data_IF_302375609690
#
_entry.id   IF_302375609690
#
_cell.length_a   1.000
_cell.length_b   1.000
_cell.length_c   1.000
_cell.angle_alpha   90.00
_cell.angle_beta   90.00
_cell.angle_gamma   90.00
#
_symmetry.space_group_name_H-M   'P 1'
#
loop_
_entity.id
_entity.type
_entity.pdbx_description
1 polymer ?
#
# COMPACT_ATOMS: atom_id res chain seq x y z
N UNK A 1 -3.92 -18.71 -0.60
CA UNK A 1 -2.18 -18.27 -0.46
C UNK A 1 -1.62 -18.13 -2.09
N UNK A 2 -1.10 -16.28 -1.69
CA UNK A 2 -1.09 -15.97 -2.99
C UNK A 2 0.36 -14.61 -2.55
N UNK A 3 1.29 -14.75 -3.75
CA UNK A 3 2.10 -13.61 -3.67
C UNK A 3 1.48 -12.10 -4.79
N UNK A 4 0.98 -10.96 -4.33
CA UNK A 4 0.60 -10.00 -4.99
C UNK A 4 1.74 -9.33 -5.06
N UNK A 5 2.10 -9.43 -5.93
CA UNK A 5 3.59 -7.85 -6.48
C UNK A 5 2.94 -6.97 -7.20
N UNK A 6 3.39 -5.48 -6.72
CA UNK A 6 3.10 -4.52 -7.59
C UNK A 6 3.56 -3.13 -6.93
N UNK A 7 3.56 -2.26 -8.30
CA UNK A 7 3.55 -0.76 -7.79
C UNK A 7 2.98 0.31 -7.69
N UNK A 8 3.28 1.26 -7.03
CA UNK A 8 2.43 2.71 -6.27
C UNK A 8 1.18 3.34 -7.57
N UNK A 9 1.58 3.04 -8.63
CA UNK A 9 0.54 3.09 -9.63
C UNK A 9 1.25 2.41 -10.89
N UNK A 10 0.07 2.18 -12.22
CA UNK A 10 -0.09 1.93 -13.32
C UNK A 10 0.49 2.52 -15.05
N UNK A 11 0.85 3.66 -14.38
CA UNK A 11 1.13 4.47 -15.72
C UNK A 11 2.55 5.88 -15.13
N UNK A 12 3.57 5.48 -15.40
CA UNK A 12 4.50 6.33 -15.56
C UNK A 12 5.08 6.97 -16.75
N UNK A 13 6.08 8.53 -17.08
CA UNK A 13 6.50 8.79 -18.32
C UNK A 13 7.40 7.86 -18.61
N UNK A 14 8.14 7.05 -17.89
CA UNK A 14 9.26 6.89 -17.69
C UNK A 14 8.94 4.94 -18.19
N UNK A 15 8.21 4.50 -18.10
CA UNK A 15 7.80 3.14 -18.54
C UNK A 15 7.60 2.39 -20.21
N UNK A 16 6.84 4.05 -20.98
CA UNK A 16 6.92 3.14 -22.03
C UNK A 16 8.03 2.64 -22.86
N UNK A 17 8.07 1.21 -23.65
CA UNK A 17 9.27 0.62 -23.97
C UNK A 17 9.71 -0.28 -23.23
N UNK A 18 9.26 -0.06 -21.57
CA UNK A 18 9.77 -1.11 -20.32
C UNK A 18 8.80 -1.78 -19.51
N UNK A 19 7.71 -1.47 -19.41
CA UNK A 19 6.47 -1.60 -18.66
C UNK A 19 5.32 -1.57 -19.72
N UNK A 20 5.27 -0.49 -20.17
CA UNK A 20 4.10 -0.25 -21.24
C UNK A 20 4.81 -0.36 -22.61
N UNK A 21 3.88 -0.60 -23.90
CA UNK A 21 4.01 -0.75 -24.82
C UNK A 21 4.80 0.50 -25.72
N UNK A 22 5.28 0.44 -26.68
CA UNK A 22 5.86 1.95 -27.23
C UNK A 22 4.56 2.01 -27.87
N UNK A 23 4.18 3.73 -27.72
CA UNK A 23 3.17 4.45 -27.96
C UNK A 23 1.88 3.70 -27.70
N UNK A 24 1.97 3.07 -26.33
CA UNK A 24 0.79 3.17 -25.50
C UNK A 24 0.15 4.23 -25.18
N UNK A 25 -1.36 4.09 -25.35
CA UNK A 25 -2.36 5.20 -24.70
C UNK A 25 -2.62 4.72 -23.58
N UNK A 26 -2.74 6.07 -23.22
CA UNK A 26 -2.68 6.56 -21.69
C UNK A 26 -4.14 5.16 -20.95
N UNK A 27 -4.91 5.22 -21.99
CA UNK A 27 -6.30 3.97 -21.52
C UNK A 27 -5.40 2.82 -21.49
N UNK A 28 -4.95 2.03 -21.90
CA UNK A 28 -4.18 1.09 -22.36
C UNK A 28 -3.28 0.55 -21.08
N UNK A 29 -2.46 1.64 -20.44
CA UNK A 29 -0.98 1.30 -19.54
C UNK A 29 -1.56 0.41 -18.52
N UNK A 30 -2.87 0.79 -17.73
CA UNK A 30 -3.70 -0.54 -16.93
C UNK A 30 -3.29 -1.94 -17.69
N UNK A 31 -3.99 -2.18 -18.66
CA UNK A 31 -4.24 -3.39 -19.25
C UNK A 31 -2.82 -4.19 -19.74
N UNK A 32 -1.87 -3.27 -19.68
CA UNK A 32 -0.17 -3.74 -19.98
C UNK A 32 0.60 -3.93 -18.55
N UNK A 33 0.09 -3.11 -17.47
CA UNK A 33 0.62 -3.42 -16.64
C UNK A 33 0.12 -4.52 -15.71
N UNK A 34 -0.85 -4.77 -16.15
CA UNK A 34 -1.65 -6.01 -15.66
C UNK A 34 -1.46 -7.42 -16.26
N UNK A 35 -0.54 -7.49 -17.47
CA UNK A 35 0.62 -8.38 -17.87
C UNK A 35 1.77 -8.81 -17.27
N UNK A 36 2.28 -7.91 -16.31
CA UNK A 36 3.14 -8.19 -15.58
C UNK A 36 3.02 -8.24 -14.23
N UNK A 37 2.22 -7.28 -13.69
CA UNK A 37 1.73 -7.47 -12.11
C UNK A 37 0.22 -7.79 -11.68
N UNK A 38 0.06 -8.58 -10.64
CA UNK A 38 -1.18 -8.53 -10.44
C UNK A 38 -1.88 -8.02 -9.07
N UNK A 39 -1.16 -6.89 -8.89
CA UNK A 39 -1.50 -6.14 -7.98
C UNK A 39 -1.07 -4.61 -8.65
N UNK A 40 -1.64 -3.71 -7.69
CA UNK A 40 -1.62 -2.28 -7.97
C UNK A 40 -2.21 -1.43 -6.46
N UNK A 41 -1.19 -0.87 -6.00
CA UNK A 41 -1.33 0.39 -5.34
C UNK A 41 -2.10 1.85 -5.51
N UNK A 42 -3.15 1.91 -5.94
CA UNK A 42 -4.44 3.23 -6.31
C UNK A 42 -3.93 4.13 -4.97
N UNK A 43 -2.92 4.85 -5.32
CA UNK A 43 -2.92 6.23 -5.04
C UNK A 43 -4.06 7.32 -4.88
N UNK A 44 -4.58 7.14 -5.87
CA UNK A 44 -5.31 8.33 -6.36
C UNK A 44 -6.88 8.57 -6.03
N UNK A 45 -7.14 7.58 -5.84
CA UNK A 45 -8.30 7.97 -4.62
C UNK A 45 -8.44 8.48 -3.40
N UNK A 46 -7.16 8.60 -2.79
CA UNK A 46 -6.64 9.25 -1.67
C UNK A 46 -6.64 10.92 -2.39
N UNK A 47 -6.25 11.41 -3.09
CA UNK A 47 -6.74 12.71 -3.58
C UNK A 47 -8.26 12.83 -4.47
N UNK A 48 -8.59 12.29 -4.85
CA UNK A 48 -9.88 12.48 -5.44
C UNK A 48 -10.48 10.88 -6.32
N UNK A 49 -12.00 11.25 -5.81
CA UNK A 49 -12.35 9.95 -5.88
C UNK A 49 -12.74 10.14 -7.68
N UNK A 50 -12.77 8.33 -7.76
CA UNK A 50 -12.86 8.58 -9.62
C UNK A 50 -14.46 8.13 -10.21
N UNK A 51 -14.60 8.50 -10.95
CA UNK A 51 -15.93 8.52 -11.73
C UNK A 51 -16.95 6.80 -12.03
N UNK A 52 -17.70 6.69 -11.61
CA UNK A 52 -18.57 4.93 -11.87
C UNK A 52 -17.89 4.10 -13.15
N UNK A 53 -17.58 5.29 -13.83
CA UNK A 53 -17.27 5.03 -15.08
C UNK A 53 -15.80 4.52 -15.38
N UNK A 54 -14.76 5.37 -14.77
CA UNK A 54 -13.46 5.20 -14.37
C UNK A 54 -13.71 3.76 -13.63
N UNK A 55 -14.04 3.55 -12.38
CA UNK A 55 -14.07 2.17 -11.50
C UNK A 55 -14.54 1.36 -12.80
N UNK A 56 -15.32 1.45 -13.78
CA UNK A 56 -16.14 -0.28 -14.66
C UNK A 56 -14.59 0.06 -15.42
N UNK A 57 -14.09 0.88 -16.07
CA UNK A 57 -13.27 0.50 -17.31
C UNK A 57 -11.97 0.11 -16.53
N UNK A 58 -11.69 0.34 -15.54
CA UNK A 58 -10.44 -0.18 -14.57
C UNK A 58 -10.82 -2.01 -14.79
N UNK A 59 -12.08 -2.02 -13.75
CA UNK A 59 -12.52 -3.49 -13.87
C UNK A 59 -12.38 -4.50 -15.37
N UNK A 60 -12.54 -4.27 -16.21
CA UNK A 60 -13.04 -4.20 -17.74
C UNK A 60 -11.24 -4.72 -18.17
N UNK A 61 -10.30 -3.68 -17.70
CA UNK A 61 -9.38 -3.75 -18.42
C UNK A 61 -7.63 -4.37 -17.67
N UNK A 62 -8.66 -5.67 -16.54
CA UNK A 62 -7.46 -6.23 -15.87
C UNK A 62 -8.15 -7.71 -15.86
N UNK A 63 -7.40 -8.97 -15.63
CA UNK A 63 -8.01 -10.30 -15.53
C UNK A 63 -8.58 -10.38 -14.26
N UNK A 64 -9.55 -11.49 -13.85
CA UNK A 64 -10.22 -11.86 -12.71
C UNK A 64 -9.40 -12.14 -11.29
N UNK A 65 -8.30 -12.72 -11.72
CA UNK A 65 -7.12 -12.77 -10.22
C UNK A 65 -6.27 -11.79 -10.34
N UNK A 66 -6.29 -10.53 -10.95
CA UNK A 66 -6.03 -8.88 -10.35
C UNK A 66 -6.41 -8.83 -9.06
N UNK A 67 -5.72 -8.17 -8.15
CA UNK A 67 -6.41 -7.38 -6.92
C UNK A 67 -5.48 -5.65 -7.18
N UNK A 68 -6.61 -5.10 -6.62
CA UNK A 68 -6.81 -2.97 -6.76
C UNK A 68 -6.70 -3.24 -5.35
N UNK A 69 -5.83 -2.17 -4.99
CA UNK A 69 -5.37 -2.29 -3.22
C UNK A 69 -5.48 -0.28 -3.31
N UNK A 70 -6.71 -0.17 -3.03
CA UNK A 70 -6.80 1.44 -2.66
C UNK A 70 -6.92 1.93 -1.01
N UNK A 71 -6.28 3.04 -1.57
CA UNK A 71 -6.30 3.90 -0.52
C UNK A 71 -7.47 4.59 0.48
N UNK A 72 -8.03 4.98 1.34
CA UNK A 72 -9.10 5.34 1.79
C UNK A 72 -9.15 6.86 1.30
N UNK A 73 -9.42 7.92 1.10
CA UNK A 73 -9.49 9.16 0.71
C UNK A 73 -8.91 10.12 1.90
N UNK A 74 -8.99 11.12 1.68
CA UNK A 74 -7.97 11.92 2.76
C UNK A 74 -8.93 12.32 3.49
N UNK A 75 -10.30 12.93 2.79
CA UNK A 75 -11.53 12.80 4.06
C UNK A 75 -11.67 12.40 4.82
N UNK A 76 -11.33 11.07 4.77
CA UNK A 76 -11.73 9.93 5.67
C UNK A 76 -10.42 9.51 6.84
N UNK A 77 -9.15 9.53 6.10
CA UNK A 77 -7.97 9.12 7.36
C UNK A 77 -7.78 10.51 7.41
N UNK A 78 -7.83 12.06 7.14
CA UNK A 78 -6.82 13.07 7.48
C UNK A 78 -7.71 14.13 7.83
N UNK A 79 -9.19 14.36 7.27
CA UNK A 79 -9.90 15.68 7.82
C UNK A 79 -11.38 15.35 8.43
N UNK A 80 -11.96 13.91 9.03
CA UNK A 80 -12.39 13.32 9.85
C UNK A 80 -11.87 13.14 11.28
N UNK A 81 -12.60 12.25 12.73
CA UNK A 81 -12.55 12.26 13.88
C UNK A 81 -12.07 11.10 13.34
N UNK A 82 -12.06 9.71 12.50
CA UNK A 82 -12.45 8.28 12.06
C UNK A 82 -13.79 7.87 12.52
N UNK A 83 -14.47 8.22 13.47
CA UNK A 83 -15.75 7.53 13.80
C UNK A 83 -16.99 8.66 13.09
N UNK A 84 -17.17 9.22 12.74
CA UNK A 84 -17.70 10.30 11.86
C UNK A 84 -18.07 10.01 10.56
N UNK A 85 -16.86 9.17 10.31
CA UNK A 85 -16.79 8.95 8.52
C UNK A 85 -17.81 7.67 8.19
N UNK A 86 -18.56 6.87 8.90
CA UNK A 86 -19.28 5.85 8.06
C UNK A 86 -19.67 5.97 6.84
N UNK A 87 -20.88 7.56 6.76
CA UNK A 87 -21.18 7.91 5.24
C UNK A 87 -20.02 7.44 4.30
N UNK A 88 -19.06 8.33 4.77
CA UNK A 88 -17.99 8.15 3.67
C UNK A 88 -17.07 7.28 3.48
N UNK A 89 -17.21 6.10 3.82
CA UNK A 89 -16.74 4.83 3.91
C UNK A 89 -17.79 4.07 3.09
N UNK A 90 -18.69 4.20 3.02
CA UNK A 90 -19.96 2.96 2.42
C UNK A 90 -20.23 3.87 1.21
N UNK A 91 -20.37 5.41 1.02
CA UNK A 91 -19.95 5.97 -0.36
C UNK A 91 -19.10 5.71 -1.06
N UNK A 92 -17.87 5.53 -0.35
CA UNK A 92 -16.56 4.72 -1.06
C UNK A 92 -16.77 3.46 -1.70
N UNK A 93 -16.62 2.29 -0.61
CA UNK A 93 -16.94 1.16 -0.61
C UNK A 93 -18.02 1.10 -2.00
N UNK A 94 -19.27 1.67 -2.13
CA UNK A 94 -20.38 1.52 -3.27
C UNK A 94 -19.67 2.27 -4.18
N UNK A 95 -18.63 2.93 -4.74
CA UNK A 95 -17.99 3.56 -5.75
C UNK A 95 -17.09 2.52 -6.29
N UNK A 96 -16.55 1.70 -5.63
CA UNK A 96 -15.85 0.79 -6.11
C UNK A 96 -16.40 -0.53 -6.70
N UNK A 97 -17.89 -0.59 -5.94
CA UNK A 97 -19.06 -1.94 -6.43
C UNK A 97 -18.47 -2.49 -7.50
N UNK A 98 -17.94 -2.08 -8.68
CA UNK A 98 -17.66 -2.76 -10.38
C UNK A 98 -16.66 -3.53 -9.84
N UNK A 99 -15.78 -3.59 -8.70
CA UNK A 99 -14.53 -4.13 -8.69
C UNK A 99 -14.03 -5.11 -7.90
N UNK A 100 -15.73 -5.42 -7.37
CA UNK A 100 -15.69 -6.14 -5.80
C UNK A 100 -15.07 -7.85 -6.05
N UNK A 101 -14.85 -8.42 -6.89
CA UNK A 101 -14.23 -9.59 -7.36
C UNK A 101 -12.69 -9.52 -7.56
N UNK A 102 -12.08 -7.83 -7.53
CA UNK A 102 -10.75 -7.63 -7.88
C UNK A 102 -10.53 -6.84 -6.68
N UNK A 103 -10.75 -6.26 -5.92
CA UNK A 103 -10.76 -5.46 -4.87
C UNK A 103 -9.90 -6.79 -4.08
N UNK A 104 -8.53 -5.66 -3.41
CA UNK A 104 -7.19 -6.78 -2.81
C UNK A 104 -7.45 -5.87 -1.19
N UNK A 105 -6.68 -5.00 -0.73
CA UNK A 105 -6.73 -3.76 0.04
C UNK A 105 -7.47 -2.40 0.07
N UNK A 106 -8.59 -2.41 0.96
CA UNK A 106 -8.97 -0.83 1.11
C UNK A 106 -7.80 -0.53 2.58
N UNK A 107 -6.65 0.36 2.60
CA UNK A 107 -5.77 1.09 2.92
C UNK A 107 -5.89 2.59 3.75
N UNK A 108 -6.11 2.30 5.02
CA UNK A 108 -6.12 3.84 5.93
C UNK A 108 -4.86 4.38 6.35
N UNK A 109 -4.37 5.22 5.62
CA UNK A 109 -3.23 5.68 6.44
C UNK A 109 -3.27 7.31 6.87
N UNK A 110 -2.94 6.80 8.74
CA UNK A 110 -3.20 8.10 9.37
C UNK A 110 -2.07 8.95 9.50
N UNK A 111 -2.16 10.23 9.63
CA UNK A 111 -1.32 11.11 9.58
C UNK A 111 0.15 11.30 10.64
N UNK A 112 0.98 11.88 10.46
CA UNK A 112 2.12 11.28 12.17
C UNK A 112 1.15 12.01 13.08
N UNK A 113 0.77 13.20 12.96
CA UNK A 113 -0.14 13.89 14.33
C UNK A 113 -0.88 12.32 14.82
N UNK A 114 -1.62 11.43 14.45
CA UNK A 114 -2.09 10.39 14.78
C UNK A 114 -1.31 9.13 16.19
N UNK A 115 -1.63 10.17 17.41
CA UNK A 115 -0.53 9.20 18.41
C UNK A 115 -1.66 8.42 18.88
N UNK A 116 -0.96 7.82 20.58
CA UNK A 116 -1.64 6.43 21.02
C UNK A 116 -3.35 6.67 21.87
N UNK A 117 -3.09 8.42 22.09
CA UNK A 117 -4.62 8.45 22.49
C UNK A 117 -6.04 8.30 21.50
N UNK A 118 -4.95 8.31 20.02
CA UNK A 118 -6.41 8.00 19.06
C UNK A 118 -6.54 6.37 18.91
N UNK A 119 -6.00 5.84 19.52
CA UNK A 119 -6.37 4.28 19.45
C UNK A 119 -8.08 3.95 19.80
N UNK A 120 -8.86 4.27 20.59
CA UNK A 120 -9.94 4.36 20.86
C UNK A 120 -11.03 4.34 19.64
N UNK A 121 -10.66 5.72 19.34
CA UNK A 121 -11.16 6.26 18.14
C UNK A 121 -10.64 4.93 16.55
N UNK A 122 -10.06 4.63 16.20
CA UNK A 122 -9.16 3.82 15.48
C UNK A 122 -10.13 2.52 15.90
N UNK A 123 -10.23 1.66 16.70
CA UNK A 123 -10.92 0.82 17.52
C UNK A 123 -12.83 0.96 17.19
N UNK A 124 -13.54 2.00 17.59
CA UNK A 124 -14.60 2.21 17.17
C UNK A 124 -14.73 2.59 15.24
N UNK A 125 -13.87 2.96 15.04
CA UNK A 125 -13.57 2.68 13.29
C UNK A 125 -14.14 1.67 12.64
N UNK A 126 -12.47 0.74 12.85
CA UNK A 126 -12.54 -0.66 12.68
C UNK A 126 -13.92 -1.46 13.01
N UNK A 127 -14.91 -1.01 14.29
CA UNK A 127 -16.23 -1.89 14.70
C UNK A 127 -17.16 -1.69 13.24
N UNK A 128 -17.02 -0.03 12.54
CA UNK A 128 -18.00 0.08 11.57
C UNK A 128 -17.62 -0.11 10.29
N UNK A 129 -16.45 -0.99 10.05
CA UNK A 129 -16.39 -0.95 8.69
C UNK A 129 -16.96 -2.85 8.48
N UNK A 130 -17.63 -2.75 7.14
CA UNK A 130 -18.21 -4.17 6.58
C UNK A 130 -16.96 -4.79 6.48
N UNK A 131 -17.80 -6.01 6.62
CA UNK A 131 -16.46 -7.42 7.31
C UNK A 131 -16.07 -7.82 5.77
N UNK A 132 -16.72 -8.07 4.58
CA UNK A 132 -16.74 -8.50 3.81
C UNK A 132 -15.30 -7.98 2.79
N UNK A 133 -14.46 -6.76 3.43
CA UNK A 133 -13.17 -6.09 2.77
C UNK A 133 -12.09 -6.59 3.38
N UNK A 134 -11.02 -6.93 3.08
CA UNK A 134 -9.59 -7.15 3.74
C UNK A 134 -9.15 -5.38 4.10
N UNK A 135 -9.02 -5.31 4.90
CA UNK A 135 -8.33 -3.65 5.08
C UNK A 135 -6.95 -4.22 5.81
N UNK A 136 -6.54 -2.87 5.76
CA UNK A 136 -4.50 -2.61 6.26
C UNK A 136 -4.56 -1.00 6.76
N UNK A 137 -3.68 -1.02 7.87
CA UNK A 137 -3.44 0.29 8.09
C UNK A 137 -2.29 0.47 8.38
N UNK A 138 -1.66 1.66 7.71
CA UNK A 138 -0.24 2.72 7.92
C UNK A 138 -0.18 3.43 9.12
N UNK A 139 0.27 3.23 9.86
CA UNK A 139 0.57 4.63 10.95
C UNK A 139 1.97 4.87 11.04
N UNK A 140 2.26 6.88 11.30
CA UNK A 140 3.69 7.25 11.27
C UNK A 140 4.02 8.01 12.46
N UNK A 141 2.94 7.85 13.62
CA UNK A 141 3.82 8.51 15.03
C UNK A 141 4.46 7.35 15.99
N UNK A 142 5.61 7.98 15.90
CA UNK A 142 6.89 7.11 16.33
C UNK A 142 6.44 5.92 17.85
N UNK A 143 5.65 6.87 18.27
CA UNK A 143 5.39 6.15 19.64
C UNK A 143 4.83 4.28 19.13
N UNK A 144 4.42 4.26 18.17
CA UNK A 144 3.77 2.95 17.31
C UNK A 144 4.92 2.22 17.16
N UNK A 145 6.26 2.63 17.09
CA UNK A 145 7.32 2.15 16.67
C UNK A 145 8.57 2.28 17.75
N UNK A 146 8.33 1.79 19.13
CA UNK A 146 8.95 2.24 20.05
C UNK A 146 9.40 0.90 21.29
N UNK A 147 8.88 -0.01 20.44
CA UNK A 147 8.75 -1.57 21.00
C UNK A 147 8.12 -1.28 22.54
N UNK A 148 7.37 -0.09 22.58
CA UNK A 148 6.79 0.48 24.10
C UNK A 148 5.10 -0.19 24.14
N UNK A 149 4.20 0.04 25.02
CA UNK A 149 2.92 -0.02 25.37
C UNK A 149 1.97 0.26 24.11
N UNK A 150 2.12 1.55 23.76
CA UNK A 150 1.58 1.94 22.06
C UNK A 150 1.93 1.33 21.03
N UNK A 151 2.98 0.51 21.11
CA UNK A 151 3.07 -0.39 19.89
C UNK A 151 2.39 -1.72 19.99
N UNK A 152 2.44 -2.30 21.12
CA UNK A 152 1.95 -3.29 21.86
C UNK A 152 0.34 -3.26 21.91
N UNK A 153 -0.15 -2.49 21.81
CA UNK A 153 -1.78 -1.75 22.36
C UNK A 153 -2.40 -1.77 20.84
N UNK A 154 -1.61 -0.83 19.68
CA UNK A 154 -1.40 -0.76 18.26
C UNK A 154 -1.85 -2.76 17.77
N UNK A 155 -0.70 -3.08 18.08
CA UNK A 155 -0.57 -4.59 17.55
C UNK A 155 -1.80 -5.40 18.03
N UNK A 156 -2.57 -5.62 19.17
CA UNK A 156 -3.53 -6.43 19.85
C UNK A 156 -4.58 -5.85 19.28
N UNK A 157 -4.50 -4.34 18.63
CA UNK A 157 -5.98 -4.18 18.00
C UNK A 157 -6.18 -4.36 16.33
N UNK A 158 -5.27 -4.39 15.82
CA UNK A 158 -5.54 -4.78 14.53
C UNK A 158 -5.46 -6.88 14.31
N UNK A 159 -4.68 -7.13 15.55
CA UNK A 159 -4.94 -8.48 15.20
C UNK A 159 -6.49 -9.15 15.91
N UNK A 160 -6.91 -8.79 16.96
CA UNK A 160 -8.05 -8.71 17.35
C UNK A 160 -9.36 -8.14 16.31
N UNK A 161 -8.91 -7.42 15.30
CA UNK A 161 -10.02 -6.74 14.50
C UNK A 161 -9.41 -6.95 13.13
N UNK A 162 -8.55 -8.11 12.81
CA UNK A 162 -8.13 -8.57 11.65
C UNK A 162 -7.55 -7.83 10.27
N UNK A 163 -7.20 -6.74 10.75
CA UNK A 163 -6.54 -5.72 10.05
C UNK A 163 -5.12 -5.59 9.92
N UNK A 164 -4.54 -5.54 8.89
CA UNK A 164 -3.27 -5.76 8.25
C UNK A 164 -2.58 -4.36 8.59
N UNK A 165 -1.20 -4.84 9.62
CA UNK A 165 -0.17 -3.54 9.55
C UNK A 165 0.39 -3.41 8.43
N UNK A 166 0.60 -2.05 8.01
CA UNK A 166 1.40 -1.86 6.53
C UNK A 166 2.88 -1.73 7.11
N UNK A 167 3.93 -2.38 6.94
CA UNK A 167 5.32 -2.32 7.35
C UNK A 167 6.07 -1.55 6.03
N UNK A 168 6.07 -0.41 6.12
CA UNK A 168 6.87 0.88 5.62
C UNK A 168 8.55 0.51 5.83
N UNK A 169 9.31 -0.07 4.96
CA UNK A 169 10.76 0.01 4.63
C UNK A 169 11.50 1.21 3.65
N UNK A 170 11.72 1.97 4.61
CA UNK A 170 12.23 2.85 3.90
C UNK A 170 13.76 3.07 3.83
N UNK A 171 14.22 1.93 4.87
CA UNK A 171 15.61 1.82 4.99
C UNK A 171 16.34 2.25 3.67
N UNK A 172 16.31 1.61 2.40
CA UNK A 172 17.02 2.35 1.51
C UNK A 172 17.45 3.24 1.05
N UNK A 173 15.98 3.81 0.76
CA UNK A 173 15.74 5.54 0.40
C UNK A 173 16.99 6.43 1.47
N UNK A 174 16.86 5.86 2.59
CA UNK A 174 17.50 7.20 3.56
C UNK A 174 19.08 6.43 3.69
N UNK A 175 19.02 5.31 3.11
CA UNK A 175 20.82 4.66 3.46
C UNK A 175 22.13 5.74 2.52
N UNK A 176 21.37 6.29 1.39
CA UNK A 176 22.61 7.39 0.64
C UNK A 176 21.98 8.82 1.18
N UNK A 177 22.99 9.93 1.23
CA UNK A 177 22.08 10.76 0.64
C UNK A 177 21.46 11.50 0.09
N UNK A 178 20.45 12.93 -0.24
CA UNK A 178 19.74 13.20 -0.98
C UNK A 178 20.32 14.07 -2.36
N UNK A 179 20.98 13.56 -3.60
CA UNK A 179 21.35 14.03 -4.17
C UNK A 179 21.02 14.56 -5.42
N UNK A 180 19.80 13.85 -5.29
CA UNK A 180 19.01 14.43 -6.39
C UNK A 180 17.12 14.93 -6.25
N UNK A 181 16.70 15.52 -6.81
CA UNK A 181 15.56 16.21 -6.73
C UNK A 181 14.69 14.92 -6.64
N UNK A 182 14.63 13.94 -7.35
CA UNK A 182 14.10 12.97 -6.53
C UNK A 182 13.98 12.43 -5.25
N UNK A 183 15.57 12.51 -4.79
CA UNK A 183 15.26 12.02 -3.51
C UNK A 183 15.57 12.55 -2.50
N UNK A 184 15.68 14.24 -3.09
CA UNK A 184 15.30 15.07 -1.86
C UNK A 184 13.48 15.02 -2.02
N UNK A 185 12.91 14.61 -2.51
CA UNK A 185 11.68 15.03 -2.39
C UNK A 185 11.00 13.68 -1.69
N UNK A 186 11.84 12.77 -2.03
CA UNK A 186 11.14 11.66 -1.48
C UNK A 186 11.59 11.51 -0.05
N UNK A 187 12.82 11.76 0.54
CA UNK A 187 13.23 11.41 1.49
C UNK A 187 12.35 12.54 2.46
N UNK A 188 11.86 13.84 1.94
CA UNK A 188 11.18 14.74 2.84
C UNK A 188 9.30 14.03 2.73
N UNK A 189 9.13 13.35 2.09
CA UNK A 189 7.75 13.04 2.36
C UNK A 189 7.66 11.88 2.76
N UNK A 190 8.67 10.84 2.63
CA UNK A 190 8.45 9.07 3.47
C UNK A 190 9.28 9.60 4.79
N UNK A 191 8.42 9.10 6.08
CA UNK A 191 8.75 8.97 7.45
C UNK A 191 9.88 7.88 7.17
N UNK A 192 11.01 8.49 8.30
CA UNK A 192 12.25 7.36 8.40
C UNK A 192 12.08 6.70 9.76
N UNK A 193 11.27 5.56 9.93
CA UNK A 193 10.81 5.08 10.90
C UNK A 193 11.20 3.77 11.16
N UNK A 194 11.81 2.97 11.92
CA UNK A 194 11.75 1.77 12.15
C UNK A 194 11.27 0.58 11.70
N UNK A 195 11.27 -0.56 11.01
CA UNK A 195 10.93 -1.70 10.46
C UNK A 195 10.66 -2.92 11.24
N UNK A 196 9.36 -2.62 11.80
CA UNK A 196 8.92 -4.07 12.51
C UNK A 196 8.21 -5.23 11.57
N UNK A 197 8.92 -6.39 11.13
CA UNK A 197 8.40 -7.33 10.37
C UNK A 197 7.63 -8.03 11.14
N UNK A 198 6.30 -8.00 10.86
CA UNK A 198 5.03 -8.77 12.01
C UNK A 198 3.63 -8.08 11.02
N UNK A 199 3.12 -9.57 11.02
CA UNK A 199 1.85 -9.89 9.99
C UNK A 199 0.92 -9.65 11.36
N UNK A 200 -0.29 -9.22 11.23
CA UNK A 200 -0.97 -8.82 12.39
C UNK A 200 -1.95 -9.50 11.85
N UNK A 201 -2.37 -9.85 10.10
CA UNK A 201 -3.87 -10.38 9.73
C UNK A 201 -2.94 -11.48 8.45
N UNK A 202 -4.51 -11.96 8.22
CA UNK A 202 -3.68 -13.10 7.10
C UNK A 202 -3.01 -12.36 5.65
N UNK A 203 -3.09 -11.12 5.16
CA UNK A 203 -2.83 -10.45 4.31
C UNK A 203 -1.72 -9.49 4.73
N UNK A 204 -0.12 -9.99 4.87
CA UNK A 204 0.53 -9.08 5.07
C UNK A 204 0.83 -8.05 3.87
N UNK A 205 1.35 -6.57 4.42
CA UNK A 205 1.27 -5.96 3.52
C UNK A 205 2.79 -4.87 3.99
N UNK A 206 3.96 -5.22 3.08
CA UNK A 206 4.80 -4.44 2.54
C UNK A 206 4.89 -3.52 1.49
N UNK A 207 5.52 -2.69 2.21
CA UNK A 207 5.88 -0.77 0.95
C UNK A 207 7.65 -0.90 1.13
N UNK A 208 8.08 -1.57 0.16
CA UNK A 208 9.61 -1.35 0.41
C UNK A 208 9.55 0.01 -0.75
N UNK A 209 10.37 1.22 -0.32
CA UNK A 209 11.12 2.40 -0.38
C UNK A 209 12.37 2.14 -1.58
N UNK A 210 12.86 1.49 -2.24
CA UNK A 210 13.90 1.32 -2.69
C UNK A 210 14.74 2.54 -3.70
N UNK A 211 16.01 2.22 -3.73
CA UNK A 211 16.96 3.11 -4.38
C UNK A 211 16.45 2.94 -5.87
N UNK A 212 16.86 3.95 -6.88
CA UNK A 212 16.57 3.61 -8.61
C UNK A 212 17.65 2.58 -9.13
N UNK A 213 18.64 2.39 -8.36
CA UNK A 213 19.80 1.15 -8.81
C UNK A 213 19.25 -0.08 -8.15
N UNK A 214 18.42 -1.40 -8.79
CA UNK A 214 17.65 -2.38 -8.04
C UNK A 214 18.74 -2.90 -7.27
N UNK A 215 20.26 -2.83 -7.59
CA UNK A 215 21.32 -3.82 -7.20
C UNK A 215 21.67 -3.11 -5.85
N UNK A 216 21.60 -2.11 -5.30
CA UNK A 216 21.56 -1.10 -4.53
C UNK A 216 20.69 -1.89 -3.28
N UNK A 217 19.67 -1.90 -3.49
CA UNK A 217 18.38 -2.80 -2.11
C UNK A 217 18.72 -3.69 -1.99
N UNK A 218 19.93 -4.96 -2.71
CA UNK A 218 20.20 -6.26 -1.98
C UNK A 218 20.68 -6.61 -0.76
N UNK A 219 20.86 -5.76 -0.22
CA UNK A 219 21.64 -5.55 1.85
C UNK A 219 20.18 -5.46 2.45
N UNK A 220 19.09 -4.89 2.14
CA UNK A 220 17.96 -4.95 2.81
C UNK A 220 16.76 -5.69 2.25
N UNK A 221 16.99 -6.61 1.44
CA UNK A 221 15.96 -8.09 1.12
C UNK A 221 16.26 -9.19 2.06
N UNK A 222 17.80 -9.42 2.39
CA UNK A 222 18.02 -10.76 3.63
C UNK A 222 16.93 -10.73 4.61
N UNK A 223 16.69 -9.76 5.25
CA UNK A 223 15.31 -9.27 6.97
C UNK A 223 14.31 -9.80 6.15
N UNK A 224 13.70 -9.67 4.81
CA UNK A 224 12.52 -9.78 4.28
C UNK A 224 12.48 -11.49 3.87
N UNK A 225 13.18 -11.95 3.48
CA UNK A 225 13.02 -13.62 3.03
C UNK A 225 12.73 -14.35 3.51
N UNK A 226 13.07 -14.68 4.56
CA UNK A 226 12.90 -15.74 5.85
C UNK A 226 10.98 -15.56 6.24
N UNK A 227 10.69 -14.00 6.57
CA UNK A 227 9.54 -14.00 6.40
C UNK A 227 8.56 -13.74 5.88
N UNK A 228 8.97 -13.71 4.63
CA UNK A 228 7.90 -13.52 3.23
C UNK A 228 7.68 -15.40 3.01
N UNK A 229 8.51 -15.88 2.90
CA UNK A 229 8.37 -17.30 2.89
C UNK A 229 7.82 -18.40 3.84
N UNK A 230 7.83 -17.57 5.16
CA UNK A 230 6.91 -18.18 6.05
C UNK A 230 5.83 -17.93 5.97
N UNK A 231 5.04 -16.64 5.62
CA UNK A 231 4.08 -16.22 5.69
C UNK A 231 3.17 -17.03 4.50
N UNK A 232 4.02 -17.05 3.44
CA UNK A 232 3.45 -17.62 2.20
C UNK A 232 3.07 -19.37 2.74
N UNK A 233 3.71 -19.79 3.13
CA UNK A 233 4.02 -21.57 3.98
C UNK A 233 2.88 -21.41 5.01
N UNK A 234 2.41 -20.42 5.97
CA UNK A 234 1.65 -20.27 6.65
C UNK A 234 0.36 -20.37 5.89
N UNK A 235 0.41 -19.67 4.70
CA UNK A 235 -1.01 -19.77 3.67
C UNK A 235 -1.87 -18.03 3.53
N UNK A 236 -1.18 -17.28 4.19
CA UNK A 236 -1.14 -15.93 4.09
C UNK A 236 -1.19 -15.41 2.59
N UNK A 237 -1.97 -14.51 2.18
CA UNK A 237 -1.60 -14.08 1.15
C UNK A 237 -0.87 -12.51 1.23
N UNK A 238 0.44 -12.23 0.55
CA UNK A 238 1.23 -11.78 0.73
C UNK A 238 1.42 -10.66 -0.03
N UNK A 239 1.38 -9.11 0.36
CA UNK A 239 1.32 -8.10 -0.84
C UNK A 239 2.69 -7.23 -1.04
N UNK A 240 3.47 -6.98 -1.38
CA UNK A 240 4.65 -6.03 -2.38
C UNK A 240 4.31 -5.06 -2.84
N UNK A 241 3.85 -4.03 -2.12
CA UNK A 241 4.19 -2.96 -3.20
C UNK A 241 6.02 -2.14 -2.98
N UNK A 242 6.40 -2.21 -4.53
CA UNK A 242 7.77 -1.86 -4.90
C UNK A 242 7.34 -0.26 -5.44
N UNK A 243 8.52 0.42 -4.66
CA UNK A 243 8.72 2.00 -4.50
C UNK A 243 10.31 2.37 -5.37
N UNK A 244 10.47 3.08 -6.13
CA UNK A 244 11.55 4.02 -5.85
C UNK A 244 11.40 5.34 -5.79
N UNK A 245 12.37 6.41 -5.53
CA UNK A 245 12.21 8.07 -4.69
C UNK A 245 11.19 8.47 -6.15
N UNK A 246 11.12 8.35 -7.55
CA UNK A 246 10.11 8.97 -8.51
C UNK A 246 9.08 7.79 -9.10
N UNK A 247 9.62 6.35 -8.48
CA UNK A 247 9.02 5.54 -9.30
C UNK A 247 9.19 5.14 -10.95
N UNK A 248 10.32 5.83 -11.35
CA UNK A 248 10.92 5.77 -12.70
C UNK A 248 11.09 4.10 -13.12
N UNK A 249 12.09 3.45 -12.23
CA UNK A 249 12.74 2.27 -11.80
C UNK A 249 12.50 1.27 -11.41
N UNK A 250 10.81 1.93 -10.82
CA UNK A 250 10.22 0.72 -9.90
C UNK A 250 9.73 -0.91 -10.28
N UNK A 251 9.43 -1.04 -11.58
CA UNK A 251 9.05 -1.82 -12.06
C UNK A 251 10.83 -3.11 -12.63
N UNK A 252 11.83 -2.02 -12.31
CA UNK A 252 13.20 -3.12 -12.48
C UNK A 252 13.33 -3.83 -11.16
N UNK A 253 13.28 -2.76 -10.41
CA UNK A 253 13.53 -3.75 -8.74
C UNK A 253 12.93 -4.43 -8.51
N UNK A 254 11.45 -4.33 -8.48
CA UNK A 254 10.66 -5.32 -8.43
C UNK A 254 10.33 -6.35 -9.13
N UNK A 255 11.37 -6.64 -10.33
CA UNK A 255 11.50 -7.82 -10.84
C UNK A 255 12.86 -8.73 -10.27
N UNK A 256 13.50 -7.92 -9.51
CA UNK A 256 14.24 -8.51 -8.37
C UNK A 256 13.94 -8.79 -7.34
N UNK A 257 12.69 -8.48 -6.56
CA UNK A 257 12.30 -8.54 -5.17
C UNK A 257 11.73 -10.10 -5.51
#
# INVERSE_FOLDING_TARGET
MSLYLGLPQWSHPAWPGQLLGVGARPAEHLAHYARVFNTVEGNTTFYASPTPETVRRWADAVPPQFRFSFKFPKEISHQSDLVSAGKQVAAFITLLGPLHGQLGLLKLQLPARFGPAGLPRLAAFFEGLPPDFTYALEVRHPDFFAKGEAERALNRLLMDKGINRIMLDSRPLFSVPATTPALVDAQGKKPRLPVHLLATANSPVVRLIGLPHPEDNHPFLPSWLPHWKQWLAEGKDLYLFIHTADNARAPELARQV
#
